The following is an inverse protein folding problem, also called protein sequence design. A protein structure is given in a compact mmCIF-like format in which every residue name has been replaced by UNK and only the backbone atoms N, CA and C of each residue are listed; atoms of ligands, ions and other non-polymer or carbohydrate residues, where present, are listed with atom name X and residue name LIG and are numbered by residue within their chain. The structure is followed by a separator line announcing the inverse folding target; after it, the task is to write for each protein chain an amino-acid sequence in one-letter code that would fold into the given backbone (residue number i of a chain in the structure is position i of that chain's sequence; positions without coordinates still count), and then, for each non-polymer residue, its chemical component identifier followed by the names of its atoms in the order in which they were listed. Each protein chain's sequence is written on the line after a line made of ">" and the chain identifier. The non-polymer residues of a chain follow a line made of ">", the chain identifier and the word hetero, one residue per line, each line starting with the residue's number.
data_IF_339167444554
#
_entry.id   IF_339167444554
#
_cell.length_a   1.000
_cell.length_b   1.000
_cell.length_c   1.000
_cell.angle_alpha   90.00
_cell.angle_beta   90.00
_cell.angle_gamma   90.00
#
_symmetry.space_group_name_H-M   'P 1'
#
loop_
_entity.id
_entity.type
_entity.pdbx_description
1 polymer ?
#
# COMPACT_ATOMS: atom_id res chain seq x y z
N UNK A 1 6.78 -6.12 -19.74
CA UNK A 1 6.57 -6.93 -18.03
C UNK A 1 7.52 -6.08 -17.53
N UNK A 2 7.18 -5.65 -16.01
CA UNK A 2 7.59 -4.95 -14.88
C UNK A 2 7.58 -6.40 -14.36
N UNK A 3 8.67 -7.08 -14.40
CA UNK A 3 8.87 -8.54 -13.77
C UNK A 3 10.06 -7.51 -12.93
N UNK A 4 9.76 -7.11 -11.74
CA UNK A 4 10.82 -6.42 -11.12
C UNK A 4 10.43 -6.09 -9.53
N UNK A 5 11.28 -6.28 -8.65
CA UNK A 5 10.98 -6.27 -6.85
C UNK A 5 10.52 -4.52 -7.43
N UNK A 6 9.27 -3.88 -6.62
CA UNK A 6 8.94 -2.86 -6.53
C UNK A 6 10.13 -1.90 -6.15
N UNK A 7 9.87 -0.96 -6.13
CA UNK A 7 10.81 0.30 -4.94
C UNK A 7 10.57 0.41 -3.73
N UNK A 8 11.13 0.93 -2.87
CA UNK A 8 11.54 0.94 -1.99
C UNK A 8 9.90 1.98 -1.60
N UNK A 9 9.23 2.38 -0.38
CA UNK A 9 8.37 3.33 -0.46
C UNK A 9 7.30 3.49 -1.84
N UNK A 10 6.97 1.74 -2.42
CA UNK A 10 5.91 1.98 -3.71
C UNK A 10 4.59 1.40 -2.68
N UNK A 11 3.72 2.67 -3.65
CA UNK A 11 2.53 2.66 -3.35
C UNK A 11 1.48 2.21 -4.60
N UNK A 12 0.62 0.80 -4.49
CA UNK A 12 -0.30 0.00 -5.82
C UNK A 12 -1.50 -0.28 -5.31
N UNK A 13 -2.19 0.81 -5.32
CA UNK A 13 -3.53 0.60 -4.17
C UNK A 13 -4.62 1.12 -5.45
N UNK A 14 -4.07 0.90 -6.81
CA UNK A 14 -5.21 1.48 -8.05
C UNK A 14 -6.01 0.14 -8.26
N UNK A 15 -6.10 -1.15 -7.78
CA UNK A 15 -7.12 -1.96 -8.62
C UNK A 15 -7.83 -2.73 -7.65
N UNK A 16 -8.23 -4.12 -7.54
CA UNK A 16 -8.90 -4.03 -6.74
C UNK A 16 -7.80 -5.57 -5.33
N UNK A 17 -6.84 -5.22 -5.94
CA UNK A 17 -5.98 -5.74 -4.52
C UNK A 17 -4.86 -4.87 -4.76
N UNK A 18 -4.26 -4.62 -3.46
CA UNK A 18 -3.28 -3.48 -3.06
C UNK A 18 -1.81 -4.05 -2.73
N UNK A 19 -1.00 -3.79 -2.88
CA UNK A 19 0.33 -3.61 -2.07
C UNK A 19 0.75 -2.78 -2.02
N UNK A 20 1.84 -2.06 -1.11
CA UNK A 20 2.45 -1.47 -0.57
C UNK A 20 3.72 -2.11 -0.08
N UNK A 21 5.19 -1.25 -0.28
CA UNK A 21 6.53 -1.41 0.47
C UNK A 21 6.98 -0.13 0.88
N UNK A 22 7.43 -0.04 3.02
CA UNK A 22 7.58 0.70 3.04
C UNK A 22 9.30 0.28 3.76
N UNK A 23 10.21 1.35 3.75
CA UNK A 23 11.42 1.19 3.90
C UNK A 23 11.57 0.82 5.50
N UNK A 24 12.41 0.14 6.10
CA UNK A 24 12.29 -0.46 7.37
C UNK A 24 12.54 -1.77 7.77
N UNK A 25 12.32 -2.01 9.04
CA UNK A 25 12.59 -3.37 9.73
C UNK A 25 11.19 -4.11 9.73
N UNK A 26 10.74 -5.44 10.12
CA UNK A 26 9.76 -6.43 10.11
C UNK A 26 8.98 -5.81 11.40
N UNK A 27 7.72 -5.16 11.22
CA UNK A 27 6.34 -4.86 11.99
C UNK A 27 5.19 -3.93 11.29
N UNK A 28 4.21 -3.82 12.10
CA UNK A 28 3.36 -3.17 11.43
C UNK A 28 3.02 -1.91 12.23
N UNK A 29 3.27 -1.55 11.28
CA UNK A 29 3.55 0.33 11.52
C UNK A 29 1.82 1.38 11.44
N UNK A 30 1.94 2.34 12.57
CA UNK A 30 1.11 3.18 11.77
C UNK A 30 0.86 3.44 9.97
N UNK A 31 1.82 3.76 9.91
CA UNK A 31 2.14 4.23 8.62
C UNK A 31 1.41 3.00 7.53
N UNK A 32 1.25 1.67 7.82
CA UNK A 32 1.12 0.58 7.31
C UNK A 32 -0.60 0.76 7.61
N UNK A 33 -0.96 0.98 8.33
CA UNK A 33 -2.22 1.40 9.04
C UNK A 33 -3.35 2.70 8.12
N UNK A 34 -2.27 3.43 7.93
CA UNK A 34 -2.69 4.98 7.09
C UNK A 34 -2.55 4.60 5.72
N UNK A 35 -2.06 3.41 5.45
CA UNK A 35 -2.13 2.74 3.61
C UNK A 35 -3.16 2.24 3.43
N UNK A 36 -3.54 1.52 4.37
CA UNK A 36 -5.03 0.36 4.54
C UNK A 36 -5.84 1.11 4.24
N UNK A 37 -5.93 1.75 5.56
CA UNK A 37 -7.11 2.75 5.33
C UNK A 37 -7.84 3.46 4.13
N UNK A 38 -6.68 4.00 3.89
CA UNK A 38 -6.48 5.09 2.62
C UNK A 38 -6.92 3.97 1.28
N UNK A 39 -6.74 2.77 1.25
CA UNK A 39 -7.01 1.37 0.37
C UNK A 39 -8.89 1.23 0.33
N UNK A 40 -9.12 1.34 1.83
CA UNK A 40 -10.22 0.80 2.52
C UNK A 40 -11.36 2.04 2.36
N UNK A 41 -10.76 3.12 2.19
CA UNK A 41 -11.55 4.42 2.20
C UNK A 41 -12.11 4.43 0.42
N UNK A 42 -10.84 4.27 -0.16
CA UNK A 42 -10.94 4.29 -1.89
C UNK A 42 -12.07 2.99 -2.34
N UNK A 43 -11.84 1.91 -2.09
CA UNK A 43 -12.79 0.72 -2.62
C UNK A 43 -14.54 0.89 -1.50
N UNK A 44 -14.82 1.70 -0.70
CA UNK A 44 -15.16 2.05 -0.24
C UNK A 44 -16.28 3.28 -0.52
N UNK A 45 -15.58 4.06 -1.57
CA UNK A 45 -16.34 5.57 -1.74
C UNK A 45 -16.17 6.55 -0.96
N UNK A 46 -15.60 6.24 0.17
CA UNK A 46 -15.11 6.97 1.49
C UNK A 46 -14.59 8.18 0.52
N UNK A 47 -14.95 9.32 1.61
CA UNK A 47 -13.48 10.47 1.41
C UNK A 47 -12.26 10.36 2.10
#
# INVERSE_FOLDING_TARGET
>A
TDNRWPEADCILHQGRVAYHRRPGCHYLSRTDWQRFMAYANKLAGRP
#
